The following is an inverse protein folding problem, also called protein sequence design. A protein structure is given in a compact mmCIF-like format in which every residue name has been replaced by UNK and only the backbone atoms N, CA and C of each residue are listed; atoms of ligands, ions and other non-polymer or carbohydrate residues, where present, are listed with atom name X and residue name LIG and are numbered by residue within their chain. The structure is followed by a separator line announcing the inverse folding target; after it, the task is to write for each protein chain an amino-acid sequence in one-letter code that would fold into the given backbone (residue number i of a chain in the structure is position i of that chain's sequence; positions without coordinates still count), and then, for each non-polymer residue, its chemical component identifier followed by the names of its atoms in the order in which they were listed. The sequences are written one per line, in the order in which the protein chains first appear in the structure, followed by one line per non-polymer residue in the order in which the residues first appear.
data_IF_113992228147
#
_entry.id   IF_113992228147
#
_cell.length_a   1.000
_cell.length_b   1.000
_cell.length_c   1.000
_cell.angle_alpha   90.00
_cell.angle_beta   90.00
_cell.angle_gamma   90.00
#
_symmetry.space_group_name_H-M   'P 1'
#
loop_
_entity.id
_entity.type
_entity.pdbx_description
1 polymer ?
#
# COMPACT_ATOMS: atom_id res chain seq x y z
N UNK A 1 1.78 7.40 -18.98
CA UNK A 1 1.68 8.24 -18.24
C UNK A 1 2.85 9.25 -18.18
N UNK A 2 3.12 10.94 -18.12
CA UNK A 2 3.57 11.60 -18.14
C UNK A 2 5.00 11.36 -17.16
N UNK A 3 6.17 11.77 -18.09
CA UNK A 3 7.44 11.76 -17.36
C UNK A 3 7.76 12.28 -15.98
N UNK A 4 6.96 13.50 -15.29
CA UNK A 4 6.42 14.37 -14.75
C UNK A 4 5.83 13.61 -13.35
N UNK A 5 4.87 12.92 -14.27
CA UNK A 5 4.16 11.99 -12.77
C UNK A 5 4.77 10.30 -12.68
N UNK A 6 6.39 10.07 -13.14
CA UNK A 6 6.95 9.14 -12.29
C UNK A 6 8.01 9.54 -11.18
N UNK A 7 8.65 11.12 -11.32
CA UNK A 7 9.23 11.55 -10.41
C UNK A 7 8.10 11.99 -9.45
N UNK A 8 6.90 12.57 -9.65
CA UNK A 8 6.23 12.75 -8.16
C UNK A 8 5.70 11.50 -7.26
N UNK A 9 5.56 10.18 -8.10
CA UNK A 9 5.60 9.01 -7.55
C UNK A 9 6.43 8.48 -6.56
N UNK A 10 7.74 8.71 -7.21
CA UNK A 10 9.14 8.06 -6.43
C UNK A 10 9.17 8.91 -5.70
N UNK A 11 9.42 10.59 -5.45
CA UNK A 11 9.34 11.65 -4.26
C UNK A 11 8.44 11.44 -3.28
N UNK A 12 7.25 10.92 -3.30
CA UNK A 12 5.99 11.25 -2.33
C UNK A 12 6.27 9.42 -1.90
N UNK A 13 6.62 8.16 -2.63
CA UNK A 13 6.54 6.75 -1.81
C UNK A 13 8.00 6.60 -1.35
N UNK A 14 8.66 6.83 -1.85
CA UNK A 14 10.64 6.72 -1.41
C UNK A 14 11.22 8.06 -0.69
N UNK A 15 11.06 8.89 -1.30
CA UNK A 15 12.26 10.05 -0.28
C UNK A 15 11.35 10.47 0.63
N UNK A 16 10.34 10.87 0.61
CA UNK A 16 9.21 11.59 1.47
C UNK A 16 9.05 10.26 3.21
N UNK A 17 8.84 9.25 2.78
CA UNK A 17 9.33 8.40 3.79
C UNK A 17 10.34 8.42 4.52
N UNK A 18 11.86 8.29 3.77
CA UNK A 18 13.00 8.14 3.72
C UNK A 18 13.59 9.13 4.76
N UNK A 19 12.83 10.25 4.16
CA UNK A 19 13.45 11.80 5.16
C UNK A 19 12.81 11.66 6.02
N UNK A 20 11.37 11.21 6.44
CA UNK A 20 10.68 11.66 7.97
C UNK A 20 11.48 10.70 8.66
N UNK A 21 11.61 9.50 8.23
CA UNK A 21 12.12 8.99 9.03
C UNK A 21 13.31 9.27 10.08
N UNK A 22 14.10 9.33 8.99
CA UNK A 22 15.62 10.24 9.08
C UNK A 22 15.54 11.40 10.08
N UNK A 23 14.48 11.86 10.21
CA UNK A 23 13.92 13.35 11.38
C UNK A 23 13.61 12.87 12.19
N UNK A 24 12.62 11.91 12.45
CA UNK A 24 12.00 11.81 13.21
C UNK A 24 13.02 10.75 14.56
N UNK A 25 13.40 9.57 14.14
CA UNK A 25 14.12 8.09 14.63
C UNK A 25 15.15 8.56 15.37
N UNK A 26 16.09 10.05 15.28
CA UNK A 26 16.89 10.04 16.50
C UNK A 26 16.27 10.94 17.50
N UNK A 27 15.31 11.87 17.37
CA UNK A 27 14.44 11.92 18.59
C UNK A 27 13.67 10.91 19.37
N UNK A 28 12.91 10.26 18.41
CA UNK A 28 12.43 8.81 19.19
C UNK A 28 13.70 7.83 20.17
N UNK A 29 14.70 7.67 19.65
CA UNK A 29 15.68 7.32 20.10
C UNK A 29 16.24 7.89 21.75
N UNK A 30 16.29 9.03 21.18
CA UNK A 30 16.83 10.11 22.55
C UNK A 30 15.90 9.55 23.59
N UNK A 31 14.50 9.30 23.35
CA UNK A 31 13.44 9.06 24.35
C UNK A 31 13.47 7.80 25.01
N UNK A 32 14.17 7.11 24.09
CA UNK A 32 14.15 5.34 24.18
C UNK A 32 12.56 4.89 24.01
N UNK A 33 11.96 5.42 23.47
CA UNK A 33 10.52 4.68 22.86
C UNK A 33 10.06 6.21 21.70
N UNK A 34 9.17 5.02 20.88
CA UNK A 34 8.49 5.16 20.03
C UNK A 34 7.94 4.47 19.26
N UNK A 35 7.28 5.06 18.25
CA UNK A 35 6.03 4.30 16.52
C UNK A 35 6.33 4.78 15.52
N UNK A 36 6.91 4.59 14.30
CA UNK A 36 6.32 4.35 12.98
C UNK A 36 5.55 3.80 12.19
N UNK A 37 4.71 4.23 11.63
CA UNK A 37 4.12 3.38 10.70
C UNK A 37 4.25 3.78 9.36
N UNK A 38 4.64 2.32 8.82
CA UNK A 38 4.71 3.18 7.05
C UNK A 38 3.47 2.49 6.26
N UNK A 39 3.09 2.76 5.22
CA UNK A 39 2.32 2.81 4.17
C UNK A 39 2.42 2.37 3.22
N UNK A 40 2.35 0.80 3.00
CA UNK A 40 3.00 0.03 1.64
C UNK A 40 1.50 -0.29 1.06
N UNK A 41 1.35 -0.81 -0.03
CA UNK A 41 0.36 -2.11 -0.69
C UNK A 41 0.10 -3.22 -1.10
N UNK A 42 -0.46 -4.06 -1.07
CA UNK A 42 -0.24 -5.16 -1.51
C UNK A 42 -0.01 -5.78 -3.14
N UNK A 43 0.35 -4.41 -3.53
CA UNK A 43 0.63 -4.16 -4.68
C UNK A 43 2.40 -4.32 -4.49
N UNK A 44 3.05 -4.47 -3.47
CA UNK A 44 4.50 -5.26 -3.19
C UNK A 44 4.22 -6.25 -3.59
N UNK A 45 3.74 -7.10 -3.79
CA UNK A 45 3.58 -8.36 -3.69
C UNK A 45 4.30 -8.88 -5.35
N UNK A 46 3.62 -8.17 -5.99
CA UNK A 46 4.42 -8.52 -7.48
C UNK A 46 4.38 -7.25 -8.34
N UNK A 47 4.99 -7.37 -9.55
CA UNK A 47 4.90 -6.18 -10.80
C UNK A 47 4.15 -6.28 -11.01
N UNK A 48 3.18 -4.80 -10.97
CA UNK A 48 1.97 -4.36 -11.55
C UNK A 48 2.12 -3.23 -12.95
N UNK A 49 1.74 -4.45 -13.80
CA UNK A 49 2.03 -3.48 -15.35
C UNK A 49 1.15 -2.11 -15.56
N UNK A 50 1.26 -1.17 -16.23
CA UNK A 50 0.15 -0.15 -15.89
C UNK A 50 0.99 0.68 -14.76
N UNK A 51 1.04 0.17 -13.21
CA UNK A 51 1.46 0.72 -12.52
C UNK A 51 2.70 0.56 -12.24
N UNK A 52 3.83 0.39 -12.79
CA UNK A 52 5.25 -0.14 -12.40
C UNK A 52 5.91 0.41 -11.43
N UNK A 53 5.77 1.84 -11.42
CA UNK A 53 6.82 2.86 -10.50
C UNK A 53 5.98 2.92 -8.95
N UNK A 54 4.95 3.11 -9.27
CA UNK A 54 3.80 2.60 -8.04
C UNK A 54 4.24 1.64 -7.10
N UNK A 55 3.61 0.22 -7.65
CA UNK A 55 4.39 -0.63 -7.12
C UNK A 55 5.40 -1.01 -6.38
N UNK A 56 7.03 -0.54 -7.62
CA UNK A 56 8.17 -0.14 -7.19
C UNK A 56 8.21 0.45 -6.00
N UNK A 57 7.87 1.46 -6.01
CA UNK A 57 7.98 2.59 -4.97
C UNK A 57 6.96 1.58 -3.34
N UNK A 58 6.65 1.04 -3.45
CA UNK A 58 5.96 -0.16 -2.39
C UNK A 58 6.99 -1.47 -1.72
N UNK A 59 7.26 -1.39 -3.02
CA UNK A 59 8.22 -2.73 -2.46
C UNK A 59 9.90 -1.89 -1.58
N UNK A 60 10.00 -0.45 -1.75
CA UNK A 60 10.79 0.12 -1.61
C UNK A 60 10.27 0.68 -0.39
N UNK A 61 8.85 0.97 0.09
CA UNK A 61 8.67 1.27 1.16
C UNK A 61 8.61 -0.42 2.54
N UNK A 62 8.43 -1.41 1.68
CA UNK A 62 8.32 -2.56 3.13
C UNK A 62 9.59 -3.20 2.72
N UNK A 63 10.54 -2.63 2.18
CA UNK A 63 12.05 -3.55 2.56
C UNK A 63 12.67 -2.16 3.45
N UNK A 64 12.82 -1.14 3.16
CA UNK A 64 13.14 0.05 4.24
C UNK A 64 12.46 -0.26 5.26
N UNK A 65 11.17 -0.42 5.58
CA UNK A 65 10.74 -0.54 7.13
C UNK A 65 10.83 -1.75 7.58
N UNK A 66 11.08 -2.95 7.06
CA UNK A 66 11.86 -4.12 7.60
C UNK A 66 13.00 -3.89 8.06
N UNK A 67 13.95 -3.12 7.50
CA UNK A 67 15.29 -2.93 7.74
C UNK A 67 15.34 -1.99 8.86
N UNK A 68 14.87 -0.94 8.93
CA UNK A 68 14.81 0.26 9.60
C UNK A 68 13.96 -0.60 11.30
N UNK A 69 13.22 -1.10 11.33
CA UNK A 69 12.83 -1.95 12.26
C UNK A 69 13.58 -2.87 12.89
N UNK A 70 14.52 -3.51 12.36
CA UNK A 70 15.84 -4.33 13.06
C UNK A 70 16.79 -3.14 13.36
N UNK A 71 17.50 -1.98 12.56
CA UNK A 71 17.97 -1.09 13.20
C UNK A 71 17.44 -0.43 14.66
N UNK A 72 16.68 -0.33 14.78
CA UNK A 72 15.78 0.40 15.76
C UNK A 72 15.22 -0.23 16.89
N UNK A 73 15.05 -1.49 16.53
CA UNK A 73 14.17 -2.37 17.70
C UNK A 73 15.15 -2.15 19.23
N UNK A 74 16.74 -2.58 18.96
CA UNK A 74 17.48 -2.44 19.94
C UNK A 74 17.31 -1.29 20.81
N UNK A 75 16.78 -0.25 20.22
CA UNK A 75 16.67 1.40 20.86
C UNK A 75 15.19 1.47 21.81
N UNK A 76 14.49 0.72 21.36
CA UNK A 76 12.86 1.05 21.78
C UNK A 76 12.14 1.20 20.82
N UNK A 77 12.30 0.92 19.66
CA UNK A 77 11.48 1.74 18.61
C UNK A 77 10.28 0.54 18.31
N UNK A 78 9.16 0.93 18.24
CA UNK A 78 8.38 -0.06 17.41
C UNK A 78 7.93 0.38 16.18
N UNK A 79 8.95 -0.27 15.25
CA UNK A 79 8.28 -0.12 13.40
C UNK A 79 6.96 -1.09 12.65
N UNK A 80 5.79 -0.40 12.31
CA UNK A 80 4.95 -1.45 11.46
C UNK A 80 4.96 -1.03 9.92
N UNK A 81 4.86 -2.10 9.62
CA UNK A 81 4.74 -2.13 8.11
C UNK A 81 2.80 -3.00 7.66
N UNK A 82 2.22 -1.33 6.92
CA UNK A 82 1.18 -2.18 6.54
C UNK A 82 0.75 -2.12 5.43
N UNK A 83 0.53 -3.05 4.83
CA UNK A 83 0.40 -3.34 3.36
C UNK A 83 -1.55 -3.59 3.00
N UNK A 84 -2.21 -2.57 2.79
CA UNK A 84 -3.65 -2.59 2.74
C UNK A 84 -3.76 -3.13 0.95
N UNK A 85 -4.72 -3.77 0.86
CA UNK A 85 -5.44 -3.88 -0.34
C UNK A 85 -6.71 -2.83 -0.70
N UNK A 86 -7.06 -2.92 -1.74
CA UNK A 86 -8.20 -1.96 -2.11
C UNK A 86 -9.16 -1.37 -0.94
N UNK A 87 -9.01 0.00 -0.70
CA UNK A 87 -9.69 0.52 0.31
C UNK A 87 -10.82 1.79 -0.48
N UNK A 88 -11.88 2.04 -0.19
CA UNK A 88 -13.41 2.72 -0.78
C UNK A 88 -12.97 4.01 -0.71
N UNK A 89 -12.35 4.34 -1.54
CA UNK A 89 -11.63 5.89 -1.20
C UNK A 89 -11.74 6.56 -2.78
N UNK A 90 -11.13 7.63 -2.73
CA UNK A 90 -10.84 9.01 -3.75
C UNK A 90 -10.31 8.41 -5.11
N UNK A 91 -8.90 7.18 -4.17
CA UNK A 91 -8.35 6.10 -4.98
C UNK A 91 -8.67 5.68 -5.80
N UNK A 92 -9.81 5.20 -5.63
CA UNK A 92 -10.35 3.59 -6.13
C UNK A 92 -11.96 4.18 -6.93
N UNK A 93 -11.81 5.31 -7.07
CA UNK A 93 -13.10 6.10 -7.99
C UNK A 93 -13.28 5.85 -9.14
N UNK A 94 -12.25 5.01 -9.89
CA UNK A 94 -12.53 4.86 -11.19
C UNK A 94 -12.34 3.37 -11.57
N UNK A 95 -12.58 2.33 -10.57
CA UNK A 95 -12.78 1.09 -10.07
C UNK A 95 -14.19 0.68 -10.48
N UNK A 96 -14.18 -0.58 -11.13
CA UNK A 96 -15.60 -0.90 -11.56
C UNK A 96 -16.88 -0.97 -10.24
N UNK A 97 -17.81 -0.01 -10.13
CA UNK A 97 -18.88 0.30 -9.03
C UNK A 97 -19.21 -0.72 -8.49
N UNK A 98 -19.14 -2.35 -9.27
CA UNK A 98 -19.85 -3.53 -9.43
C UNK A 98 -18.95 -4.34 -7.99
N UNK A 99 -17.47 -3.98 -8.00
CA UNK A 99 -16.65 -4.20 -7.22
C UNK A 99 -16.85 -3.62 -5.97
N UNK A 100 -17.05 -2.67 -5.74
CA UNK A 100 -17.01 -1.38 -4.46
C UNK A 100 -18.41 -1.63 -3.88
N UNK A 101 -19.87 -1.61 -4.40
CA UNK A 101 -20.69 -1.36 -4.07
C UNK A 101 -20.97 -2.40 -2.58
N UNK A 102 -20.75 -3.52 -3.24
CA UNK A 102 -21.14 -4.81 -2.44
C UNK A 102 -20.22 -5.31 -1.85
N UNK A 103 -18.78 -5.25 -1.63
CA UNK A 103 -17.66 -6.42 -1.22
C UNK A 103 -17.49 -5.54 0.54
N UNK A 104 -17.64 -6.72 0.97
CA UNK A 104 -17.08 -6.48 2.49
C UNK A 104 -15.47 -6.86 2.09
N UNK A 105 -14.99 -6.82 1.13
CA UNK A 105 -13.37 -6.75 1.15
C UNK A 105 -13.16 -5.71 1.10
N UNK A 106 -13.89 -4.58 0.75
CA UNK A 106 -12.97 -3.41 0.74
C UNK A 106 -13.64 -2.08 1.26
N UNK A 107 -13.53 -1.92 2.35
CA UNK A 107 -13.70 -1.03 3.55
C UNK A 107 -13.60 0.42 3.50
N UNK A 108 -14.62 0.90 3.64
CA UNK A 108 -13.91 2.58 3.07
C UNK A 108 -13.15 3.18 4.42
N UNK A 109 -12.62 4.24 4.14
CA UNK A 109 -11.27 4.79 4.25
C UNK A 109 -11.24 5.13 6.35
N UNK A 110 -12.65 4.93 6.31
CA UNK A 110 -12.56 5.58 8.54
C UNK A 110 -12.66 4.15 8.94
N UNK A 111 -13.30 3.19 8.38
CA UNK A 111 -13.39 1.67 8.64
C UNK A 111 -12.41 1.34 8.90
N UNK A 112 -11.57 0.82 8.06
CA UNK A 112 -10.33 0.93 7.61
C UNK A 112 -9.20 1.11 8.56
N UNK A 113 -8.97 2.71 9.03
CA UNK A 113 -8.25 3.54 10.17
C UNK A 113 -8.33 2.66 11.31
N UNK A 114 -9.78 2.88 11.81
CA UNK A 114 -9.99 1.86 12.83
C UNK A 114 -9.68 0.65 13.00
N UNK A 115 -9.58 -0.08 12.31
CA UNK A 115 -9.16 -1.69 12.61
C UNK A 115 -7.70 -1.53 12.16
N UNK A 116 -6.30 -0.77 11.20
CA UNK A 116 -5.48 -0.44 11.24
C UNK A 116 -4.53 -0.02 12.42
N UNK A 117 -5.02 0.67 13.40
CA UNK A 117 -4.88 1.41 14.90
C UNK A 117 -4.99 0.07 15.81
N UNK A 118 -6.02 -1.02 15.62
CA UNK A 118 -5.67 -1.79 16.48
C UNK A 118 -5.11 -2.96 16.67
N UNK A 119 -3.91 -2.54 15.51
CA UNK A 119 -2.91 -3.64 15.16
C UNK A 119 -1.29 -2.88 15.44
N UNK A 120 -1.98 -1.58 16.20
CA UNK A 120 -0.12 -0.90 16.51
C UNK A 120 -0.16 -1.38 18.25
N UNK A 121 1.41 -1.53 18.10
CA UNK A 121 2.06 -2.64 18.99
C UNK A 121 1.17 -3.84 19.05
N UNK A 122 1.07 -4.30 18.35
CA UNK A 122 0.72 -6.01 18.24
C UNK A 122 1.13 -6.91 17.14
N UNK A 123 1.23 -6.44 16.34
CA UNK A 123 1.96 -6.93 15.08
C UNK A 123 2.56 -5.85 13.92
N UNK A 124 3.64 -6.49 13.69
CA UNK A 124 4.80 -5.65 12.77
C UNK A 124 4.23 -5.51 11.53
N UNK A 125 3.80 -6.74 10.98
CA UNK A 125 3.43 -6.62 9.71
C UNK A 125 1.75 -7.03 9.61
N UNK A 126 0.88 -6.04 9.09
CA UNK A 126 -0.61 -6.68 8.83
C UNK A 126 -0.61 -5.43 7.59
N UNK A 127 -1.25 -6.08 7.16
CA UNK A 127 -2.48 -5.55 6.19
C UNK A 127 -3.70 -4.25 6.63
N UNK A 128 -3.79 -4.29 7.99
CA UNK A 128 -4.99 -3.57 8.36
C UNK A 128 -6.06 -3.64 8.78
N UNK A 129 -6.48 -4.62 8.34
CA UNK A 129 -7.75 -5.42 7.82
C UNK A 129 -8.15 -6.72 7.88
N UNK A 130 -8.60 -7.54 8.66
CA UNK A 130 -8.34 -9.04 9.03
C UNK A 130 -8.74 -10.13 7.35
N UNK A 131 -9.62 -9.33 7.05
CA UNK A 131 -10.02 -9.97 5.30
C UNK A 131 -9.07 -9.64 4.47
N UNK A 132 -7.95 -8.62 4.63
CA UNK A 132 -7.26 -8.16 3.34
C UNK A 132 -5.88 -9.10 4.03
N UNK A 133 -5.81 -9.65 5.59
CA UNK A 133 -4.96 -10.67 5.67
C UNK A 133 -4.82 -12.34 5.25
N UNK A 134 -6.47 -12.58 5.06
CA UNK A 134 -6.91 -13.83 4.56
C UNK A 134 -6.44 -12.98 2.92
N UNK A 135 -6.73 -11.75 2.29
CA UNK A 135 -6.31 -12.07 1.07
C UNK A 135 -4.75 -12.23 0.38
N UNK A 136 -4.05 -11.68 1.69
CA UNK A 136 -2.48 -11.42 1.56
C UNK A 136 -2.16 -13.18 1.64
N UNK A 137 -2.66 -14.03 2.55
CA UNK A 137 -2.35 -14.87 2.44
C UNK A 137 -2.16 -16.17 1.14
N UNK A 138 -3.85 -15.85 0.77
CA UNK A 138 -3.77 -16.41 -0.33
C UNK A 138 -3.13 -16.10 -1.57
N UNK A 139 -2.94 -15.00 -1.86
CA UNK A 139 -2.23 -14.26 -2.55
C UNK A 139 -0.81 -14.83 -2.81
N UNK A 140 0.00 -15.30 -1.30
CA UNK A 140 1.38 -15.74 -1.50
C UNK A 140 1.12 -17.11 -1.61
N UNK A 141 0.41 -17.84 -1.99
CA UNK A 141 0.51 -19.24 -2.44
C UNK A 141 0.40 -19.34 -3.93
N UNK A 142 -0.07 -18.48 -4.93
CA UNK A 142 -0.13 -18.22 -5.89
C UNK A 142 1.81 -18.03 -6.39
N UNK A 143 2.37 -18.68 -7.44
CA UNK A 143 3.47 -18.10 -7.89
C UNK A 143 3.23 -16.70 -8.46
N UNK A 144 4.49 -16.10 -9.09
CA UNK A 144 4.34 -15.22 -9.30
C UNK A 144 3.99 -14.27 -10.73
N UNK A 145 4.17 -15.82 -11.12
CA UNK A 145 3.81 -15.52 -12.82
C UNK A 145 1.97 -15.17 -13.06
N UNK A 146 1.32 -16.23 -12.27
CA UNK A 146 -0.05 -16.22 -12.10
C UNK A 146 -0.72 -15.17 -11.63
N UNK A 147 -0.14 -14.58 -10.56
CA UNK A 147 0.04 -13.16 -9.96
C UNK A 147 -0.15 -11.65 -10.73
N UNK A 148 0.81 -12.14 -11.53
CA UNK A 148 1.19 -10.87 -12.85
C UNK A 148 -0.07 -11.05 -13.40
N UNK A 149 -0.09 -12.11 -14.24
CA UNK A 149 -1.31 -12.22 -15.08
C UNK A 149 -2.61 -11.82 -14.63
N UNK A 150 -2.88 -12.17 -13.48
CA UNK A 150 -4.16 -11.75 -13.07
C UNK A 150 -4.09 -10.43 -13.16
N UNK A 151 -3.06 -9.57 -12.02
CA UNK A 151 -2.89 -8.20 -12.59
C UNK A 151 -3.06 -7.67 -13.43
N UNK A 152 -2.50 -7.99 -14.33
CA UNK A 152 -2.34 -7.68 -16.17
C UNK A 152 -3.95 -7.43 -16.03
N UNK A 153 -4.34 -8.88 -16.19
CA UNK A 153 -6.07 -8.60 -16.99
C UNK A 153 -6.49 -7.65 -15.74
N UNK A 154 -6.64 -7.46 -15.02
CA UNK A 154 -7.25 -6.68 -13.82
C UNK A 154 -7.26 -5.40 -14.29
N UNK A 155 -5.97 -4.37 -14.45
CA UNK A 155 -5.33 -3.55 -14.96
C UNK A 155 -6.15 -3.03 -16.12
N UNK A 156 -5.99 -3.96 -16.93
CA UNK A 156 -6.10 -3.30 -18.05
C UNK A 156 -7.58 -3.39 -18.35
N UNK A 157 -8.44 -4.12 -17.37
CA UNK A 157 -10.24 -3.97 -17.26
C UNK A 157 -10.29 -2.50 -16.51
N UNK A 158 -9.49 -2.01 -15.42
CA UNK A 158 -9.80 -0.64 -14.97
C UNK A 158 -9.37 0.57 -15.79
N UNK A 159 -8.31 0.15 -16.74
CA UNK A 159 -8.13 1.32 -17.75
C UNK A 159 -8.98 1.47 -18.95
N UNK A 160 -9.50 0.48 -19.08
CA UNK A 160 -11.09 0.18 -19.93
C UNK A 160 -11.92 1.10 -19.72
N UNK A 161 -12.32 0.79 -18.09
CA UNK A 161 -13.85 1.53 -17.63
C UNK A 161 -13.20 2.90 -17.06
N UNK A 162 -11.94 3.63 -16.78
CA UNK A 162 -11.43 4.75 -16.40
C UNK A 162 -11.51 5.47 -18.75
N UNK A 163 -10.96 4.73 -19.64
CA UNK A 163 -10.94 5.50 -20.39
C UNK A 163 -12.40 5.69 -21.28
N UNK A 164 -13.54 4.49 -20.81
CA UNK A 164 -14.79 4.30 -21.28
C UNK A 164 -15.74 5.68 -20.59
N UNK A 165 -15.52 5.95 -19.23
CA UNK A 165 -15.80 7.24 -17.98
C UNK A 165 -15.50 8.29 -18.77
N UNK A 166 -14.48 8.44 -19.10
CA UNK A 166 -13.59 9.94 -19.74
C UNK A 166 -14.86 10.30 -20.93
N UNK A 167 -14.50 9.80 -21.90
CA UNK A 167 -15.04 9.82 -22.90
C UNK A 167 -16.74 10.33 -22.62
N UNK A 168 -17.19 9.60 -21.72
CA UNK A 168 -18.48 9.62 -20.94
C UNK A 168 -19.03 11.42 -20.54
N UNK A 169 -18.22 11.31 -20.14
CA UNK A 169 -17.96 12.94 -19.70
C UNK A 169 -17.36 13.93 -20.79
N UNK A 170 -17.10 13.96 -21.88
CA UNK A 170 -17.03 14.98 -22.90
C UNK A 170 -18.07 14.81 -24.14
N UNK A 171 -18.97 13.92 -23.81
CA UNK A 171 -20.45 14.13 -24.43
C UNK A 171 -21.55 15.23 -23.32
#
# INVERSE_FOLDING_TARGET
MPPSKVWEIVHVNVLAVSSMCRMLLPGMVTRGRGAVVNMSSACEMQSMPLWSVYAASKVYTRSFTHAIREEYAPHGIYVQHLSPFVISTNMARNFPKRLMERSRLFPDAKTYAHSAVNFLGRVHNTTGFWIHGIMYTISKLAPEWVRMHFANLMLHNFRSVYMNNNIATLK
#
